data_IF_910815783390
#
_entry.id   IF_910815783390
#
_cell.length_a   1.000
_cell.length_b   1.000
_cell.length_c   1.000
_cell.angle_alpha   90.00
_cell.angle_beta   90.00
_cell.angle_gamma   90.00
#
_symmetry.space_group_name_H-M   'P 1'
#
loop_
_entity.id
_entity.type
_entity.pdbx_description
1 polymer ?
#
# COMPACT_ATOMS: atom_id res chain seq x y z
N UNK A 1 -1.09 5.87 31.92
CA UNK A 1 -1.99 6.22 30.91
C UNK A 1 -3.61 6.06 30.72
N UNK A 2 -4.34 6.41 30.98
CA UNK A 2 -6.29 5.89 31.44
C UNK A 2 -6.16 6.20 29.74
N UNK A 3 -6.36 5.22 29.23
CA UNK A 3 -6.57 4.82 27.89
C UNK A 3 -7.96 5.46 27.71
N UNK A 4 -8.40 6.21 27.28
CA UNK A 4 -9.93 6.96 26.93
C UNK A 4 -10.53 6.04 26.00
N UNK A 5 -12.00 5.43 25.91
CA UNK A 5 -12.28 4.64 25.29
C UNK A 5 -12.54 5.48 24.02
N UNK A 6 -12.97 4.49 23.19
CA UNK A 6 -13.11 4.64 21.64
C UNK A 6 -14.55 5.30 21.99
N UNK A 7 -14.46 7.04 21.19
CA UNK A 7 -15.99 7.86 20.43
C UNK A 7 -17.19 7.26 20.39
N UNK A 8 -18.12 7.53 20.90
CA UNK A 8 -19.36 6.96 19.88
C UNK A 8 -19.59 7.41 18.93
N UNK A 9 -19.84 7.04 17.74
CA UNK A 9 -20.60 7.25 16.24
C UNK A 9 -22.07 8.01 16.35
N UNK A 10 -22.29 9.10 16.67
CA UNK A 10 -24.09 9.58 16.65
C UNK A 10 -24.80 9.43 15.00
N UNK A 11 -23.90 10.17 14.18
CA UNK A 11 -24.61 9.90 13.35
C UNK A 11 -23.49 10.13 12.13
N UNK A 12 -23.57 9.46 10.66
CA UNK A 12 -22.95 9.84 9.57
C UNK A 12 -24.28 10.26 8.93
N UNK A 13 -23.64 11.16 8.14
CA UNK A 13 -24.73 12.26 6.96
C UNK A 13 -23.90 12.07 5.85
N UNK A 14 -24.57 11.94 4.15
CA UNK A 14 -23.04 12.09 3.35
C UNK A 14 -23.60 13.39 2.55
N UNK A 15 -22.38 14.41 2.70
CA UNK A 15 -22.44 15.51 2.13
C UNK A 15 -22.22 15.91 0.76
N UNK A 16 -21.34 15.15 0.20
CA UNK A 16 -21.34 14.82 -1.27
C UNK A 16 -20.87 13.41 -1.73
N UNK A 17 -21.42 13.33 -3.12
CA UNK A 17 -20.53 12.26 -3.53
C UNK A 17 -20.25 12.44 -4.96
N UNK A 18 -19.19 11.98 -5.56
CA UNK A 18 -19.03 11.96 -6.99
C UNK A 18 -18.84 10.66 -7.36
N UNK A 19 -18.27 10.26 -8.58
CA UNK A 19 -17.74 8.64 -9.11
C UNK A 19 -17.30 7.98 -8.15
N UNK A 20 -15.37 8.83 -7.45
CA UNK A 20 -15.13 7.33 -6.63
C UNK A 20 -15.38 8.01 -5.48
N UNK A 21 -15.47 9.07 -4.94
CA UNK A 21 -15.38 9.09 -3.37
C UNK A 21 -17.08 9.65 -3.28
N UNK A 22 -17.03 9.43 -1.37
CA UNK A 22 -18.13 9.69 -0.99
C UNK A 22 -17.02 10.57 0.43
N UNK A 23 -18.07 12.06 0.93
CA UNK A 23 -17.81 12.74 1.52
C UNK A 23 -18.61 12.39 2.62
N UNK A 24 -18.34 12.19 3.60
CA UNK A 24 -19.36 11.69 4.85
C UNK A 24 -19.65 13.06 6.17
N UNK A 25 -19.94 13.36 6.72
CA UNK A 25 -19.96 14.25 8.06
C UNK A 25 -20.76 13.12 9.04
N UNK A 26 -19.12 13.39 10.11
CA UNK A 26 -19.36 11.87 11.39
C UNK A 26 -19.56 12.77 12.74
N UNK A 27 -20.69 12.84 13.07
CA UNK A 27 -20.82 13.10 14.15
C UNK A 27 -20.34 12.75 15.63
N UNK A 28 -19.31 13.10 16.07
CA UNK A 28 -18.72 12.11 17.54
C UNK A 28 -19.31 12.58 19.03
N UNK A 29 -19.64 11.16 19.67
CA UNK A 29 -19.55 11.76 21.38
C UNK A 29 -18.02 11.38 21.81
N UNK A 30 -17.05 12.10 22.96
CA UNK A 30 -16.21 11.00 23.40
C UNK A 30 -16.55 10.89 24.67
N UNK A 31 -15.75 10.05 25.78
CA UNK A 31 -15.78 9.22 26.18
C UNK A 31 -16.07 10.51 27.39
N UNK A 32 -15.44 11.74 27.49
CA UNK A 32 -15.82 13.28 27.85
C UNK A 32 -17.36 13.76 28.07
N UNK A 33 -17.84 13.22 27.21
CA UNK A 33 -19.16 14.10 27.03
C UNK A 33 -19.22 15.03 25.93
N UNK A 34 -17.64 15.86 25.58
CA UNK A 34 -17.51 16.43 24.51
C UNK A 34 -18.31 16.02 23.15
N UNK A 35 -18.59 16.57 22.10
CA UNK A 35 -19.24 16.56 20.93
C UNK A 35 -18.24 16.82 19.91
N UNK A 36 -17.50 16.53 18.98
CA UNK A 36 -17.40 17.17 17.47
C UNK A 36 -18.04 16.26 16.33
N UNK A 37 -18.00 16.99 15.18
CA UNK A 37 -18.24 16.79 14.02
C UNK A 37 -17.05 16.92 13.15
N UNK A 38 -16.70 15.51 12.57
CA UNK A 38 -15.45 15.26 11.42
C UNK A 38 -16.39 14.94 9.74
N UNK A 39 -15.31 15.50 8.78
CA UNK A 39 -15.51 15.28 7.83
C UNK A 39 -14.47 13.90 7.32
N UNK A 40 -14.85 13.32 6.19
CA UNK A 40 -13.79 12.33 6.31
C UNK A 40 -14.44 11.59 4.20
N UNK A 41 -13.18 11.12 3.80
CA UNK A 41 -13.70 10.87 2.81
C UNK A 41 -13.93 9.02 2.56
N UNK A 42 -14.87 8.61 1.77
CA UNK A 42 -14.74 7.55 2.00
C UNK A 42 -15.24 6.76 0.60
N UNK A 43 -14.93 5.63 0.16
CA UNK A 43 -15.26 5.27 -1.18
C UNK A 43 -16.59 4.24 -0.96
N UNK A 44 -17.53 4.05 -2.35
CA UNK A 44 -18.58 2.83 -2.20
C UNK A 44 -18.32 1.33 -2.60
N UNK A 45 -16.88 1.71 -3.69
CA UNK A 45 -16.27 0.94 -3.94
C UNK A 45 -14.76 0.11 -3.53
N UNK A 46 -14.68 0.90 -2.56
CA UNK A 46 -13.10 0.34 -1.84
C UNK A 46 -13.37 -0.69 -0.33
N UNK A 47 -13.07 -2.35 -0.96
CA UNK A 47 -12.64 -2.92 0.11
C UNK A 47 -11.65 -3.48 0.52
N UNK A 48 -10.43 -2.24 0.18
CA UNK A 48 -9.25 -2.15 0.24
C UNK A 48 -8.66 -2.03 -0.41
N UNK A 49 -7.04 -1.75 -0.72
CA UNK A 49 -6.13 -1.34 -1.76
C UNK A 49 -4.99 -2.44 -1.17
N UNK A 50 -4.10 -2.44 -2.65
CA UNK A 50 -2.71 -3.71 -2.32
C UNK A 50 -1.84 -2.67 -2.69
N UNK A 51 -0.51 -2.71 -2.32
CA UNK A 51 0.82 -1.69 -2.62
C UNK A 51 1.85 -3.29 -2.71
N UNK A 52 2.53 -3.68 -4.48
CA UNK A 52 2.86 -4.93 -4.37
C UNK A 52 4.45 -4.52 -3.96
N UNK A 53 5.22 -5.06 -3.33
CA UNK A 53 7.05 -5.19 -3.80
C UNK A 53 7.38 -6.00 -4.33
N UNK A 54 7.63 -6.03 -5.95
CA UNK A 54 7.71 -7.20 -7.23
C UNK A 54 9.49 -7.35 -6.45
N UNK A 55 9.63 -8.17 -6.04
CA UNK A 55 11.43 -8.90 -5.62
C UNK A 55 11.68 -10.04 -6.87
N UNK A 56 12.82 -8.97 -7.53
CA UNK A 56 13.71 -9.64 -8.87
C UNK A 56 14.47 -10.88 -8.32
N UNK A 57 15.43 -10.12 -7.08
CA UNK A 57 16.09 -11.73 -6.42
C UNK A 57 16.08 -10.68 -4.96
N UNK A 58 16.80 -11.46 -4.20
CA UNK A 58 16.99 -10.89 -2.32
C UNK A 58 17.04 -9.68 -2.32
N UNK A 59 17.70 -8.57 -3.51
CA UNK A 59 18.13 -7.10 -2.65
C UNK A 59 17.63 -5.96 -3.98
N UNK A 60 16.61 -6.60 -5.22
CA UNK A 60 16.51 -5.74 -6.25
C UNK A 60 14.59 -6.08 -6.60
N UNK A 61 13.85 -5.26 -6.69
CA UNK A 61 12.85 -4.95 -7.04
C UNK A 61 12.54 -4.11 -8.00
N UNK A 62 11.12 -4.08 -8.81
CA UNK A 62 10.38 -3.41 -9.69
C UNK A 62 9.55 -2.51 -9.30
N UNK A 63 10.12 -0.85 -9.84
CA UNK A 63 8.85 -0.08 -10.10
C UNK A 63 8.51 0.26 -11.16
N UNK A 64 7.13 1.26 -11.32
CA UNK A 64 6.45 1.39 -12.12
C UNK A 64 6.77 2.90 -12.44
N UNK A 65 7.09 3.84 -13.76
CA UNK A 65 6.76 4.63 -13.87
C UNK A 65 5.66 5.47 -14.38
N UNK A 66 4.76 6.15 -13.58
CA UNK A 66 2.75 6.27 -13.69
C UNK A 66 2.53 7.57 -13.63
N UNK A 67 1.54 8.13 -14.51
CA UNK A 67 1.37 9.67 -14.78
C UNK A 67 0.37 9.48 -13.42
N UNK A 68 0.22 10.63 -12.67
CA UNK A 68 -0.58 10.57 -10.82
C UNK A 68 -0.95 12.02 -11.44
N UNK A 69 -2.17 11.78 -11.66
CA UNK A 69 -3.24 13.36 -12.39
C UNK A 69 -3.36 14.07 -10.60
N UNK A 70 -2.73 13.31 -9.85
CA UNK A 70 -3.22 14.55 -8.70
C UNK A 70 -1.61 15.67 -8.80
N UNK A 71 -0.58 15.45 -9.55
CA UNK A 71 0.41 16.18 -8.87
C UNK A 71 0.93 16.60 -10.86
N UNK A 72 0.25 16.15 -11.67
CA UNK A 72 0.29 16.72 -13.00
C UNK A 72 1.88 16.15 -13.35
N UNK A 73 2.33 15.00 -13.13
CA UNK A 73 3.60 14.32 -13.27
C UNK A 73 3.22 13.05 -13.72
N UNK A 74 4.49 12.13 -13.88
CA UNK A 74 4.69 11.51 -13.79
C UNK A 74 5.75 11.08 -12.29
N UNK A 75 5.51 9.41 -11.62
CA UNK A 75 5.74 9.37 -10.12
C UNK A 75 6.38 8.05 -10.59
N UNK A 76 7.85 7.59 -9.63
CA UNK A 76 7.58 6.28 -9.76
C UNK A 76 7.44 5.49 -8.50
N UNK A 77 6.79 4.71 -8.82
CA UNK A 77 5.97 3.99 -7.42
C UNK A 77 5.86 2.24 -7.67
N UNK A 78 5.44 1.95 -6.83
CA UNK A 78 5.24 0.24 -6.16
C UNK A 78 3.78 -0.04 -7.04
N UNK A 79 3.63 -0.74 -7.76
CA UNK A 79 2.53 -1.27 -8.11
C UNK A 79 1.77 -1.40 -7.38
N UNK A 80 0.33 -1.18 -7.92
CA UNK A 80 -0.53 -1.23 -6.52
C UNK A 80 -2.53 -1.39 -7.42
N UNK A 81 -3.07 -1.39 -6.59
CA UNK A 81 -4.52 -1.39 -6.99
C UNK A 81 -5.79 -1.51 -5.70
N UNK A 82 -6.69 -2.33 -6.65
CA UNK A 82 -8.17 -1.86 -5.63
C UNK A 82 -8.83 -3.13 -5.50
N UNK A 83 -8.77 -3.75 -4.65
CA UNK A 83 -9.07 -5.45 -4.04
C UNK A 83 -10.49 -4.95 -4.91
N UNK A 84 -11.22 -5.94 -5.69
CA UNK A 84 -12.13 -6.25 -6.45
C UNK A 84 -13.10 -6.65 -5.59
N UNK A 85 -14.43 -6.95 -5.79
CA UNK A 85 -15.50 -7.57 -5.59
C UNK A 85 -15.86 -9.16 -5.33
N UNK A 86 -15.21 -9.55 -4.32
CA UNK A 86 -14.85 -11.30 -4.26
C UNK A 86 -13.41 -11.74 -4.46
N UNK A 87 -12.47 -10.84 -4.55
CA UNK A 87 -11.06 -10.83 -4.38
C UNK A 87 -10.91 -10.52 -3.36
N UNK A 88 -9.64 -11.78 -3.10
CA UNK A 88 -9.18 -11.67 -1.26
C UNK A 88 -8.35 -10.28 -2.58
N UNK A 89 -6.94 -10.48 -1.17
CA UNK A 89 -6.14 -9.22 -1.13
C UNK A 89 -5.05 -9.70 -2.00
N UNK A 90 -4.67 -11.39 -1.96
CA UNK A 90 -3.43 -11.31 -2.18
C UNK A 90 -3.83 -11.95 -4.05
N UNK A 91 -5.04 -12.00 -4.43
CA UNK A 91 -5.20 -12.23 -5.71
C UNK A 91 -5.62 -11.34 -6.76
N UNK A 92 -5.80 -10.08 -5.75
CA UNK A 92 -5.76 -8.27 -6.18
C UNK A 92 -4.02 -8.69 -6.30
N UNK A 93 -3.64 -8.37 -5.45
CA UNK A 93 -1.98 -8.09 -5.61
C UNK A 93 -1.30 -8.61 -6.92
N UNK A 94 -1.70 -10.01 -7.07
CA UNK A 94 -1.44 -10.38 -8.28
C UNK A 94 -1.75 -10.13 -9.74
N UNK A 95 -3.30 -9.92 -9.48
CA UNK A 95 -3.90 -9.41 -10.65
C UNK A 95 -3.38 -7.94 -10.95
N UNK A 96 -3.18 -6.94 -10.23
CA UNK A 96 -2.20 -5.86 -10.18
C UNK A 96 -0.60 -6.31 -10.71
N UNK A 97 -0.16 -7.20 -10.12
CA UNK A 97 0.81 -6.92 -10.58
C UNK A 97 1.53 -7.78 -12.00
N UNK A 98 0.34 -8.52 -12.49
CA UNK A 98 0.06 -8.67 -14.06
C UNK A 98 -0.20 -7.53 -14.87
N UNK A 99 -1.04 -7.12 -14.42
CA UNK A 99 -1.40 -5.41 -15.62
C UNK A 99 -0.19 -4.51 -15.41
N UNK A 100 -0.04 -4.31 -14.44
CA UNK A 100 0.96 -2.86 -14.14
C UNK A 100 2.36 -3.52 -14.70
N UNK A 101 2.59 -4.81 -14.45
CA UNK A 101 4.58 -4.94 -14.83
C UNK A 101 4.68 -6.08 -15.73
N UNK A 102 3.63 -7.18 -16.01
CA UNK A 102 3.17 -7.98 -16.99
C UNK A 102 4.05 -9.80 -16.10
N UNK A 103 4.47 -8.91 -14.96
CA UNK A 103 4.77 -10.58 -13.88
C UNK A 103 4.01 -10.93 -13.21
N UNK A 104 3.35 -12.56 -13.28
CA UNK A 104 2.76 -13.03 -11.60
C UNK A 104 4.36 -13.53 -11.07
N UNK A 105 3.30 -13.33 -9.59
CA UNK A 105 4.19 -14.29 -8.64
C UNK A 105 4.07 -15.51 -7.84
N UNK A 106 4.83 -16.12 -7.95
CA UNK A 106 4.83 -17.49 -7.29
C UNK A 106 4.26 -18.10 -5.92
N UNK A 107 4.94 -16.46 -5.38
CA UNK A 107 4.96 -16.42 -3.84
C UNK A 107 4.55 -14.76 -3.49
N UNK A 108 3.07 -14.94 -2.69
CA UNK A 108 2.75 -13.66 -2.20
C UNK A 108 2.92 -13.70 -0.58
N UNK A 109 2.92 -12.81 -0.25
CA UNK A 109 2.90 -12.73 1.22
C UNK A 109 2.50 -11.09 1.72
N UNK A 110 1.16 -10.86 2.76
CA UNK A 110 0.98 -9.63 3.60
C UNK A 110 1.72 -9.16 4.51
N UNK A 111 2.20 -8.44 4.28
CA UNK A 111 4.03 -8.28 5.39
C UNK A 111 3.21 -7.20 6.43
N UNK A 112 2.79 -6.37 5.54
CA UNK A 112 2.22 -4.73 6.67
C UNK A 112 0.44 -4.53 6.36
N UNK A 113 0.20 -3.56 7.05
CA UNK A 113 -1.29 -2.83 6.57
C UNK A 113 -0.86 -1.19 6.64
N UNK A 114 -0.45 -0.41 5.93
CA UNK A 114 -0.99 0.97 6.39
C UNK A 114 -2.20 1.77 5.97
N UNK A 115 -2.16 2.83 6.56
CA UNK A 115 -3.11 3.72 6.48
C UNK A 115 -2.31 5.10 6.02
N UNK A 116 -3.34 5.42 5.21
CA UNK A 116 -3.03 6.72 4.34
C UNK A 116 -3.93 8.46 4.77
N UNK A 117 -3.50 9.11 5.37
CA UNK A 117 -4.02 10.18 5.88
C UNK A 117 -5.11 9.89 6.79
N UNK A 118 -5.23 9.26 8.05
CA UNK A 118 -6.31 8.57 8.58
C UNK A 118 -6.76 9.43 9.40
N UNK A 119 -6.65 10.93 9.27
CA UNK A 119 -7.28 11.61 9.72
C UNK A 119 -8.90 11.97 8.88
N UNK A 120 -8.93 11.61 7.97
CA UNK A 120 -10.06 12.24 7.00
C UNK A 120 -9.96 10.83 5.77
N UNK A 121 -9.39 9.72 5.78
CA UNK A 121 -9.53 8.78 4.72
C UNK A 121 -9.69 7.58 5.58
N UNK A 122 -10.50 6.86 4.99
CA UNK A 122 -11.48 5.46 5.71
C UNK A 122 -10.57 4.63 4.88
N UNK A 123 -9.70 4.25 4.58
CA UNK A 123 -9.11 3.10 3.54
C UNK A 123 -7.78 3.11 4.45
N UNK A 124 -7.39 1.33 4.32
CA UNK A 124 -6.13 0.96 4.26
C UNK A 124 -5.26 0.50 3.07
N UNK A 125 -3.89 0.31 3.23
CA UNK A 125 -3.41 -0.53 2.06
C UNK A 125 -2.48 -1.33 2.86
N UNK A 126 -3.00 -2.68 2.03
CA UNK A 126 -2.11 -3.86 2.14
C UNK A 126 -0.51 -4.01 1.51
N UNK A 127 0.17 -3.87 2.39
CA UNK A 127 1.50 -4.63 1.69
C UNK A 127 1.82 -5.53 1.63
N UNK A 128 1.87 -6.26 -0.13
CA UNK A 128 2.23 -7.38 -0.38
C UNK A 128 3.30 -7.73 -0.86
N UNK A 129 4.11 -8.52 -0.01
CA UNK A 129 5.79 -9.20 -0.65
C UNK A 129 5.34 -10.16 -1.98
N UNK A 130 5.50 -9.80 -3.12
CA UNK A 130 5.73 -10.73 -4.20
C UNK A 130 7.29 -11.27 -4.47
N UNK A 131 7.25 -12.44 -4.77
CA UNK A 131 8.87 -13.13 -5.14
C UNK A 131 8.53 -14.30 -6.49
N UNK A 132 9.40 -14.90 -6.44
CA UNK A 132 9.16 -16.02 -7.38
C UNK A 132 8.60 -15.50 -9.03
N UNK A 133 9.29 -14.62 -9.56
CA UNK A 133 7.92 -13.99 -10.79
C UNK A 133 8.58 -14.45 -11.81
N UNK A 134 7.61 -14.61 -12.58
CA UNK A 134 7.19 -14.60 -14.16
C UNK A 134 6.87 -14.14 -15.06
N UNK A 135 7.21 -14.33 -15.97
CA UNK A 135 6.31 -13.68 -17.32
C UNK A 135 4.82 -13.93 -17.62
N UNK A 136 4.21 -13.23 -17.27
CA UNK A 136 2.73 -13.57 -17.35
C UNK A 136 2.20 -11.49 -17.25
N UNK A 137 1.48 -11.34 -18.59
CA UNK A 137 0.94 -10.39 -18.47
C UNK A 137 -0.50 -10.27 -18.94
N UNK A 138 -1.31 -9.70 -18.43
CA UNK A 138 -3.05 -9.24 -18.23
C UNK A 138 -3.04 -7.78 -18.87
N UNK A 139 -4.60 -7.57 -19.91
CA UNK A 139 -4.72 -6.47 -19.84
C UNK A 139 -4.57 -5.53 -19.30
N UNK A 140 -4.91 -4.54 -18.12
CA UNK A 140 -4.65 -3.53 -17.43
C UNK A 140 -5.46 -2.58 -17.93
N UNK A 141 -6.18 -1.61 -17.30
CA UNK A 141 -6.99 -0.59 -17.68
C UNK A 141 -6.05 0.81 -17.87
N UNK A 142 -4.75 0.69 -17.26
CA UNK A 142 -4.14 2.13 -18.00
C UNK A 142 -3.87 2.36 -19.43
N UNK A 143 -4.21 3.72 -19.34
CA UNK A 143 -4.35 4.55 -20.70
C UNK A 143 -3.08 4.04 -21.63
N UNK A 144 -1.98 3.99 -21.02
CA UNK A 144 -0.31 3.66 -21.88
C UNK A 144 0.26 2.28 -21.29
N UNK A 145 1.37 1.36 -21.62
CA UNK A 145 2.32 0.93 -21.18
C UNK A 145 3.06 1.36 -20.03
N UNK A 146 3.03 1.17 -18.74
CA UNK A 146 3.99 1.65 -17.87
C UNK A 146 5.19 0.99 -18.20
N UNK A 147 6.32 2.20 -17.85
CA UNK A 147 7.76 1.73 -17.74
C UNK A 147 8.30 0.89 -16.57
N UNK A 148 8.87 -0.35 -16.69
CA UNK A 148 9.24 -0.72 -15.66
C UNK A 148 10.57 -0.41 -14.98
N UNK A 149 10.80 0.41 -13.80
CA UNK A 149 12.59 0.53 -13.33
C UNK A 149 13.26 -0.61 -12.26
N UNK A 150 13.99 -1.35 -12.85
CA UNK A 150 14.67 -2.09 -11.70
C UNK A 150 15.47 -1.47 -10.35
N UNK A 151 14.98 -1.44 -9.59
CA UNK A 151 15.88 -0.90 -8.42
C UNK A 151 16.70 -1.96 -7.53
N UNK A 152 17.69 -1.35 -6.52
CA UNK A 152 17.91 -2.05 -5.28
C UNK A 152 17.77 -1.63 -4.32
N UNK A 153 17.55 -2.17 -3.06
CA UNK A 153 17.67 -1.68 -1.97
C UNK A 153 19.12 -0.83 -1.11
N UNK A 154 20.32 -1.12 -1.26
CA UNK A 154 20.79 -0.64 -1.14
C UNK A 154 21.21 1.13 -2.10
N UNK A 155 20.23 0.95 -3.03
CA UNK A 155 20.29 2.70 -3.35
C UNK A 155 19.00 3.29 -2.90
N UNK A 156 17.94 2.47 -2.19
CA UNK A 156 16.93 3.31 -1.91
C UNK A 156 17.06 4.54 -0.86
N UNK A 157 17.70 4.56 -0.01
CA UNK A 157 17.63 5.57 0.61
C UNK A 157 18.47 6.87 -0.82
N UNK A 158 19.16 6.57 -1.24
CA UNK A 158 19.71 7.82 -2.20
C UNK A 158 18.09 8.13 -2.89
N UNK A 159 17.46 7.29 -3.33
CA UNK A 159 16.16 7.34 -4.03
C UNK A 159 15.28 8.25 -3.63
N UNK A 160 15.38 8.01 -2.18
CA UNK A 160 14.34 9.02 -1.32
C UNK A 160 14.86 10.03 -0.95
N UNK A 161 16.13 10.45 -0.71
CA UNK A 161 16.45 12.09 -0.55
C UNK A 161 17.03 12.49 -1.74
N UNK A 162 17.51 12.09 -2.87
CA UNK A 162 17.18 13.09 -4.11
C UNK A 162 15.78 13.40 -4.35
N UNK A 163 14.64 12.91 -3.73
CA UNK A 163 13.13 12.69 -4.14
C UNK A 163 13.03 11.95 -5.26
N UNK A 164 13.75 11.32 -5.66
CA UNK A 164 13.60 10.21 -7.02
C UNK A 164 12.50 9.63 -6.91
N UNK A 165 12.17 9.22 -5.48
CA UNK A 165 10.92 8.40 -4.92
C UNK A 165 10.07 9.00 -3.96
N UNK A 166 8.66 9.85 -4.46
CA UNK A 166 8.45 11.52 -3.16
C UNK A 166 6.79 10.65 -3.34
N UNK A 167 6.25 9.35 -3.32
CA UNK A 167 5.03 8.52 -3.28
C UNK A 167 5.54 7.97 -1.61
N UNK A 168 4.93 8.49 -0.99
CA UNK A 168 4.74 7.95 1.13
C UNK A 168 4.61 6.38 0.73
N UNK A 169 3.45 5.95 0.27
CA UNK A 169 3.19 4.14 0.64
C UNK A 169 4.30 3.31 0.07
N UNK A 170 4.79 4.09 -1.09
CA UNK A 170 6.33 3.49 -2.06
C UNK A 170 7.16 3.41 -0.72
N UNK A 171 7.41 4.54 -0.56
CA UNK A 171 8.61 4.43 0.30
C UNK A 171 8.26 3.83 1.78
N UNK A 172 7.44 3.62 2.27
CA UNK A 172 7.06 2.78 3.55
C UNK A 172 6.66 1.77 3.58
N UNK A 173 5.92 0.55 2.40
CA UNK A 173 6.66 -0.41 2.02
C UNK A 173 7.72 -1.18 1.70
N UNK A 174 8.63 0.08 0.84
CA UNK A 174 9.83 -0.29 0.42
C UNK A 174 10.51 -0.45 1.87
N UNK A 175 11.07 0.12 2.60
CA UNK A 175 11.09 0.02 4.30
C UNK A 175 10.96 -0.80 4.91
N UNK A 176 9.80 -0.90 5.13
CA UNK A 176 9.22 -2.11 5.35
C UNK A 176 9.81 -3.31 5.21
N UNK A 177 9.66 -3.57 3.68
CA UNK A 177 9.88 -4.63 3.09
C UNK A 177 11.64 -5.25 3.35
N UNK A 178 12.47 -4.40 3.06
CA UNK A 178 14.11 -4.03 3.53
C UNK A 178 14.17 -4.41 4.88
N UNK A 179 13.81 -4.13 6.05
CA UNK A 179 13.78 -4.21 7.75
C UNK A 179 13.22 -5.56 7.83
N UNK A 180 12.28 -6.61 7.39
CA UNK A 180 11.73 -7.71 7.34
C UNK A 180 12.86 -8.62 7.38
N UNK A 181 13.61 -8.75 5.84
CA UNK A 181 14.62 -9.23 5.30
C UNK A 181 16.16 -9.45 6.66
N UNK A 182 16.25 -7.99 7.16
CA UNK A 182 17.45 -8.06 7.96
C UNK A 182 16.66 -8.64 9.50
N UNK A 183 15.62 -9.09 10.17
CA UNK A 183 14.89 -9.65 10.82
C UNK A 183 15.37 -11.13 10.96
N UNK A 184 14.62 -11.53 9.30
CA UNK A 184 14.61 -12.87 9.18
C UNK A 184 16.58 -13.53 9.20
N UNK A 185 17.13 -12.79 9.05
CA UNK A 185 18.76 -12.75 8.71
C UNK A 185 19.36 -13.42 10.23
N UNK A 186 18.45 -12.45 10.80
CA UNK A 186 19.04 -11.82 12.64
C UNK A 186 18.94 -13.52 13.44
N UNK A 187 17.83 -14.01 12.91
CA UNK A 187 16.99 -14.95 13.49
C UNK A 187 17.50 -16.32 13.07
N UNK A 188 18.46 -16.53 11.97
CA UNK A 188 18.87 -17.52 11.72
C UNK A 188 20.42 -17.59 12.26
N UNK A 189 20.91 -16.33 12.79
CA UNK A 189 22.63 -16.19 13.46
C UNK A 189 22.05 -16.56 14.66
N UNK A 190 20.96 -15.95 14.98
CA UNK A 190 20.70 -15.99 17.07
C UNK A 190 20.70 -17.67 16.90
N UNK A 191 19.40 -18.58 16.04
CA UNK A 191 19.82 -20.11 16.09
C UNK A 191 21.18 -21.09 16.36
N UNK A 192 22.28 -20.55 15.49
CA UNK A 192 23.05 -21.18 15.23
C UNK A 192 23.81 -20.40 16.43
N UNK A 193 24.08 -20.17 17.59
CA UNK A 193 24.98 -19.81 18.37
C UNK A 193 23.91 -20.56 20.00
N UNK A 194 23.06 -21.29 19.73
CA UNK A 194 22.37 -21.89 21.14
C UNK A 194 22.54 -23.52 20.21
N UNK A 195 23.52 -23.76 19.26
CA UNK A 195 23.82 -24.87 18.90
C UNK A 195 25.01 -24.99 18.94
N UNK A 196 25.93 -24.59 19.99
CA UNK A 196 27.34 -24.42 19.75
C UNK A 196 27.94 -24.13 21.30
#
# INVERSE_FOLDING_TARGET
>A
MKVNGKPQIVSVHTAATSKLFVIESVKLVFTNGNEAEYERVSSTLLRGAVIIVPMIDPTSFLLINEYVVGLDRYELSLPKGLVQEGETTLAAANRELMEETGYSAGRLEKIHTLSLAAGFLSYETDVILAGDLSPHALDGDEPEPLEKVACSFPELDDMVMSGRITDARTIAALYVARNRKSAASADVFERGRELS
#
